data_IF_097842039961
#
_entry.id   IF_097842039961
#
_cell.length_a   1.000
_cell.length_b   1.000
_cell.length_c   1.000
_cell.angle_alpha   90.00
_cell.angle_beta   90.00
_cell.angle_gamma   90.00
#
_symmetry.space_group_name_H-M   'P 1'
#
loop_
_entity.id
_entity.type
_entity.pdbx_description
1 polymer ?
#
# COMPACT_ATOMS: atom_id res chain seq x y z
N UNK A 1 -47.13 -12.55 -35.64
CA UNK A 1 -45.71 -13.72 -35.43
C UNK A 1 -45.13 -12.28 -34.04
N UNK A 2 -45.13 -12.78 -33.24
CA UNK A 2 -44.27 -11.57 -32.15
C UNK A 2 -42.69 -12.45 -31.99
N UNK A 3 -41.85 -11.91 -32.39
CA UNK A 3 -40.38 -12.12 -32.05
C UNK A 3 -40.26 -11.49 -30.95
N UNK A 4 -40.06 -12.58 -29.69
CA UNK A 4 -39.80 -11.92 -28.84
C UNK A 4 -38.41 -12.40 -28.35
N UNK A 5 -37.43 -11.02 -28.80
CA UNK A 5 -36.12 -10.71 -27.95
C UNK A 5 -35.70 -11.63 -26.62
N UNK A 6 -35.36 -12.41 -26.53
CA UNK A 6 -34.21 -13.45 -25.46
C UNK A 6 -33.19 -12.63 -25.10
N UNK A 7 -33.45 -11.71 -24.18
CA UNK A 7 -31.98 -10.80 -23.58
C UNK A 7 -31.62 -11.54 -22.53
N UNK A 8 -31.63 -12.50 -22.31
CA UNK A 8 -31.09 -13.43 -21.48
C UNK A 8 -29.67 -13.40 -21.39
N UNK A 9 -28.88 -12.71 -22.46
CA UNK A 9 -27.75 -13.26 -22.87
C UNK A 9 -26.56 -12.25 -21.91
N UNK A 10 -26.95 -11.41 -21.24
CA UNK A 10 -26.49 -9.94 -20.71
C UNK A 10 -26.55 -10.46 -19.02
N UNK A 11 -27.41 -11.52 -18.63
CA UNK A 11 -27.02 -11.99 -17.00
C UNK A 11 -25.90 -12.53 -16.55
N UNK A 12 -24.91 -12.98 -16.99
CA UNK A 12 -23.58 -13.46 -16.85
C UNK A 12 -22.51 -13.02 -17.49
N UNK A 13 -22.63 -11.68 -16.80
CA UNK A 13 -21.63 -10.50 -17.37
C UNK A 13 -20.33 -10.88 -15.81
N UNK A 14 -19.55 -11.25 -15.97
CA UNK A 14 -18.73 -11.48 -14.61
C UNK A 14 -18.01 -10.52 -14.83
N UNK A 15 -18.32 -9.24 -13.70
CA UNK A 15 -16.96 -8.41 -13.49
C UNK A 15 -16.11 -8.69 -12.77
N UNK A 16 -15.04 -8.75 -13.17
CA UNK A 16 -13.83 -9.04 -12.58
C UNK A 16 -13.26 -7.91 -11.93
N UNK A 17 -13.94 -7.83 -10.54
CA UNK A 17 -13.24 -6.73 -9.59
C UNK A 17 -11.67 -7.27 -9.62
N UNK A 18 -10.26 -6.76 -10.33
CA UNK A 18 -9.20 -7.07 -9.74
C UNK A 18 -8.72 -6.01 -8.94
N UNK A 19 -9.62 -6.99 -7.53
CA UNK A 19 -8.83 -6.57 -6.49
C UNK A 19 -7.79 -6.70 -6.06
N UNK A 20 -6.72 -5.48 -6.32
CA UNK A 20 -5.68 -5.18 -5.97
C UNK A 20 -5.03 -5.44 -4.20
N UNK A 21 -5.26 -6.38 -3.80
CA UNK A 21 -5.09 -6.15 -2.37
C UNK A 21 -3.30 -5.62 -2.11
N UNK A 22 -3.55 -4.32 -1.58
CA UNK A 22 -2.11 -3.78 -1.37
C UNK A 22 -0.89 -4.73 -0.53
N UNK A 23 -0.07 -5.39 -1.42
CA UNK A 23 0.48 -6.13 -0.45
C UNK A 23 1.85 -5.40 0.51
N UNK A 24 2.37 -5.59 1.45
CA UNK A 24 3.20 -5.29 2.23
C UNK A 24 4.15 -4.47 1.88
N UNK A 25 5.02 -4.99 0.64
CA UNK A 25 5.64 -4.61 -0.24
C UNK A 25 5.30 -3.29 -0.89
N UNK A 26 3.93 -2.94 -1.71
CA UNK A 26 3.45 -2.26 -2.12
C UNK A 26 3.79 -1.12 -1.29
N UNK A 27 2.89 -1.46 0.12
CA UNK A 27 2.99 -0.48 1.04
C UNK A 27 4.14 0.40 1.14
N UNK A 28 5.51 -0.65 1.33
CA UNK A 28 7.01 -0.52 1.90
C UNK A 28 7.93 0.37 0.51
N UNK A 29 7.18 0.29 -1.05
CA UNK A 29 7.27 0.87 -1.70
C UNK A 29 6.97 2.26 -2.12
N UNK A 30 5.78 2.29 -1.57
CA UNK A 30 5.10 3.50 -1.78
C UNK A 30 4.95 4.16 -0.35
N UNK A 31 5.71 4.19 0.95
CA UNK A 31 6.56 4.72 1.81
C UNK A 31 7.74 5.41 1.61
N UNK A 32 8.67 4.39 0.94
CA UNK A 32 9.69 4.96 0.67
C UNK A 32 9.40 6.47 -0.57
N UNK A 33 8.55 6.32 -1.22
CA UNK A 33 8.62 7.26 -2.15
C UNK A 33 7.71 8.27 -1.74
N UNK A 34 7.38 8.29 -0.41
CA UNK A 34 6.58 9.14 0.13
C UNK A 34 7.88 9.86 1.20
N UNK A 35 8.52 9.50 1.66
CA UNK A 35 10.09 9.73 2.25
C UNK A 35 10.78 10.60 1.57
N UNK A 36 11.07 10.30 0.48
CA UNK A 36 12.08 10.91 -0.48
C UNK A 36 10.78 11.91 -1.45
N UNK A 37 9.37 12.42 -1.36
CA UNK A 37 8.90 13.49 -1.47
C UNK A 37 8.91 14.55 -0.36
N UNK A 38 8.87 13.90 0.58
CA UNK A 38 8.94 14.72 2.41
C UNK A 38 10.40 14.72 2.44
N UNK A 39 11.16 15.06 1.97
CA UNK A 39 12.75 15.57 1.31
C UNK A 39 13.02 14.60 3.29
N UNK A 40 13.09 13.54 3.76
CA UNK A 40 12.74 12.62 4.79
C UNK A 40 14.03 11.88 4.82
N UNK A 41 15.47 12.70 4.49
CA UNK A 41 16.83 12.28 4.45
C UNK A 41 17.56 10.99 5.42
N UNK A 42 16.84 11.46 6.47
CA UNK A 42 17.36 10.87 7.64
C UNK A 42 16.72 9.66 8.60
N UNK A 43 17.51 8.27 7.97
CA UNK A 43 16.91 6.74 8.25
C UNK A 43 16.53 6.71 10.14
N UNK A 44 17.78 7.37 10.93
CA UNK A 44 17.20 7.65 12.45
C UNK A 44 16.48 7.98 12.51
N UNK A 45 15.76 9.11 11.58
CA UNK A 45 14.45 10.01 12.37
C UNK A 45 12.96 9.39 11.96
N UNK A 46 13.16 8.37 10.30
CA UNK A 46 12.65 7.16 10.06
C UNK A 46 12.15 6.56 11.06
N UNK A 47 13.06 5.86 11.30
CA UNK A 47 13.18 4.94 12.14
C UNK A 47 12.44 5.17 13.86
N UNK A 48 12.40 6.28 14.23
CA UNK A 48 11.73 6.70 15.75
C UNK A 48 10.37 6.93 14.91
N UNK A 49 9.59 7.53 13.87
CA UNK A 49 8.64 7.75 13.22
C UNK A 49 7.85 5.99 13.41
N UNK A 50 8.43 5.42 12.73
CA UNK A 50 8.23 3.26 12.40
C UNK A 50 8.41 2.58 13.68
N UNK A 51 8.73 3.57 15.01
CA UNK A 51 9.22 2.98 16.50
C UNK A 51 10.13 1.69 16.16
N UNK A 52 11.18 1.46 14.85
CA UNK A 52 12.07 0.35 14.52
C UNK A 52 13.32 1.05 14.73
N UNK A 53 14.61 0.35 14.80
CA UNK A 53 15.88 0.76 15.00
C UNK A 53 16.50 1.18 13.77
N UNK A 54 17.02 2.25 13.97
CA UNK A 54 17.90 2.79 12.70
C UNK A 54 18.41 1.82 11.60
N UNK A 55 18.75 0.69 11.68
CA UNK A 55 19.35 -0.37 11.12
C UNK A 55 18.11 -1.56 10.77
N UNK A 56 17.33 -1.34 11.00
CA UNK A 56 15.85 -1.85 10.19
C UNK A 56 15.45 -1.08 9.39
N UNK A 57 15.45 0.28 10.04
CA UNK A 57 14.01 1.91 8.96
C UNK A 57 15.25 1.10 7.85
N UNK A 58 16.98 1.58 7.93
CA UNK A 58 17.67 1.37 6.41
C UNK A 58 17.32 0.24 5.87
N UNK A 59 17.33 -1.24 6.49
CA UNK A 59 17.00 -2.15 5.67
C UNK A 59 15.38 -1.80 4.94
N UNK A 60 14.92 -1.88 5.57
CA UNK A 60 13.07 -1.20 4.58
C UNK A 60 13.79 0.26 3.50
N UNK A 61 14.07 0.68 3.91
CA UNK A 61 14.18 1.82 2.91
C UNK A 61 15.30 1.09 1.73
N UNK A 62 16.31 0.08 2.24
CA UNK A 62 16.91 0.00 1.15
C UNK A 62 15.95 -1.49 0.25
N UNK A 63 14.66 -1.78 1.10
CA UNK A 63 13.77 -3.03 0.40
C UNK A 63 14.65 -4.08 0.72
N UNK A 64 15.24 -4.34 1.36
CA UNK A 64 16.10 -5.93 1.98
C UNK A 64 15.60 -6.36 3.04
N UNK A 65 14.43 -5.89 3.47
CA UNK A 65 13.24 -6.64 4.51
C UNK A 65 12.31 -6.40 4.20
N UNK A 66 11.18 -7.27 4.26
CA UNK A 66 9.98 -7.43 4.21
C UNK A 66 9.29 -6.57 5.40
N UNK A 67 8.81 -5.54 5.71
CA UNK A 67 7.93 -5.10 6.63
C UNK A 67 6.86 -5.56 7.51
N UNK A 68 6.58 -6.20 9.36
CA UNK A 68 5.64 -6.34 9.67
C UNK A 68 4.44 -5.67 9.57
N UNK A 69 3.34 -6.54 9.73
CA UNK A 69 2.05 -6.30 9.83
C UNK A 69 2.04 -4.50 10.95
N UNK A 70 2.45 -4.64 11.87
CA UNK A 70 2.70 -3.63 12.75
C UNK A 70 3.03 -1.97 12.21
N UNK A 71 4.79 -2.26 11.61
CA UNK A 71 5.21 -1.38 10.56
C UNK A 71 4.46 -1.45 9.40
N UNK A 72 3.94 -2.33 8.58
CA UNK A 72 2.92 -1.49 7.58
C UNK A 72 1.71 -1.02 7.57
N UNK A 73 0.92 -1.03 9.11
CA UNK A 73 0.04 -0.25 9.97
C UNK A 73 0.66 1.29 9.81
N UNK A 74 1.77 1.52 10.51
CA UNK A 74 2.61 2.43 10.96
C UNK A 74 3.09 3.48 9.60
N UNK A 75 3.47 2.96 8.70
CA UNK A 75 3.71 3.25 7.37
C UNK A 75 2.49 3.95 6.46
N UNK A 76 1.21 3.38 6.75
CA UNK A 76 -0.11 3.75 6.50
C UNK A 76 -0.51 5.04 6.93
N UNK A 77 -0.16 4.37 8.16
CA UNK A 77 -0.88 6.28 9.54
C UNK A 77 -0.13 7.32 8.77
N UNK A 78 1.49 6.88 8.54
CA UNK A 78 2.30 8.16 8.06
C UNK A 78 1.88 8.97 6.85
N UNK A 79 1.50 8.33 6.55
CA UNK A 79 1.15 8.53 4.80
C UNK A 79 -0.18 9.11 4.93
N UNK A 80 -1.37 8.47 5.36
CA UNK A 80 -2.86 8.67 4.84
C UNK A 80 -3.29 9.43 6.52
N UNK A 81 -2.61 9.32 7.59
CA UNK A 81 -3.04 9.63 8.41
C UNK A 81 -3.42 11.59 8.46
N UNK A 82 -4.57 11.79 9.11
CA UNK A 82 -4.87 13.07 8.90
C UNK A 82 -4.13 13.90 9.96
N UNK A 83 -2.96 14.37 9.55
CA UNK A 83 -2.43 15.59 10.51
C UNK A 83 -3.48 16.55 10.74
N UNK A 84 -3.97 16.72 12.15
CA UNK A 84 -5.32 16.94 12.91
C UNK A 84 -4.24 18.32 13.30
#
# INVERSE_FOLDING_TARGET
>A
MSKGSNNLAAKHCVIWYEHHEETPLDVLASFVDWTKRKHLRSYIEIGKMLHVTPNEANRLLCLATLPDDVTVKRMKELMYGKQR
#
